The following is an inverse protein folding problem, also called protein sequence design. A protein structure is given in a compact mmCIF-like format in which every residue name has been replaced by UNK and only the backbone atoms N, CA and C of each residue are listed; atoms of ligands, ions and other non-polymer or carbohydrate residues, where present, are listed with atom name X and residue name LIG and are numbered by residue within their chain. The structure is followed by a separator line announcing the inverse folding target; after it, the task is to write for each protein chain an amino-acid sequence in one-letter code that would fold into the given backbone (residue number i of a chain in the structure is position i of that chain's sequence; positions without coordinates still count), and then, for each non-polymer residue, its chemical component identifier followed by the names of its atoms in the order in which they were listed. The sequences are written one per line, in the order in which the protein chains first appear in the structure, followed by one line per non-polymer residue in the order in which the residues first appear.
data_IF_134428836589
#
_entry.id   IF_134428836589
#
_cell.length_a   1.000
_cell.length_b   1.000
_cell.length_c   1.000
_cell.angle_alpha   90.00
_cell.angle_beta   90.00
_cell.angle_gamma   90.00
#
_symmetry.space_group_name_H-M   'P 1'
#
loop_
_entity.id
_entity.type
_entity.pdbx_description
1 polymer ?
#
# COMPACT_ATOMS: atom_id res chain seq x y z
N UNK A 1 13.68 -26.68 -23.09
CA UNK A 1 12.27 -27.01 -22.77
C UNK A 1 12.46 -27.15 -21.48
N UNK A 2 12.47 -26.22 -20.91
CA UNK A 2 12.70 -25.65 -18.69
C UNK A 2 11.42 -26.67 -18.74
N UNK A 3 11.20 -27.66 -18.05
CA UNK A 3 9.94 -28.53 -17.03
C UNK A 3 9.24 -26.89 -16.37
N UNK A 4 8.07 -26.80 -16.59
CA UNK A 4 7.24 -25.91 -15.40
C UNK A 4 7.42 -26.45 -14.31
N UNK A 5 8.05 -25.82 -13.20
CA UNK A 5 7.61 -26.03 -11.58
C UNK A 5 6.39 -26.17 -11.88
N UNK A 6 5.81 -27.11 -11.43
CA UNK A 6 4.53 -27.65 -10.37
C UNK A 6 3.87 -26.82 -9.23
N UNK A 7 3.48 -25.43 -9.70
CA UNK A 7 2.97 -24.76 -8.57
C UNK A 7 1.82 -24.77 -7.95
N UNK A 8 1.41 -26.03 -6.57
CA UNK A 8 0.22 -26.32 -5.87
C UNK A 8 -1.04 -24.98 -6.14
N UNK A 9 -0.57 -23.76 -5.95
CA UNK A 9 -1.38 -22.77 -6.19
C UNK A 9 -1.91 -22.97 -7.47
N UNK A 10 -1.51 -22.74 -8.59
CA UNK A 10 -2.45 -22.78 -9.61
C UNK A 10 -3.43 -23.67 -9.80
N UNK A 11 -3.93 -25.02 -9.13
CA UNK A 11 -4.73 -25.95 -9.16
C UNK A 11 -6.14 -25.10 -8.47
N UNK A 12 -5.51 -24.12 -7.15
CA UNK A 12 -5.95 -23.34 -6.41
C UNK A 12 -6.82 -22.14 -6.46
N UNK A 13 -6.23 -21.59 -7.35
CA UNK A 13 -6.45 -20.45 -8.09
C UNK A 13 -7.69 -20.43 -9.35
N UNK A 14 -8.33 -21.34 -9.40
CA UNK A 14 -9.34 -20.82 -10.91
C UNK A 14 -10.58 -20.12 -10.91
N UNK A 15 -10.95 -19.63 -12.08
CA UNK A 15 -11.40 -18.47 -11.77
C UNK A 15 -13.08 -18.78 -11.29
N UNK A 16 -13.58 -18.15 -10.44
CA UNK A 16 -15.05 -18.48 -9.01
C UNK A 16 -14.54 -19.38 -8.32
N UNK A 17 -13.36 -20.10 -8.34
CA UNK A 17 -13.09 -21.31 -7.73
C UNK A 17 -13.48 -21.18 -5.80
N UNK A 18 -13.69 -19.96 -5.47
CA UNK A 18 -13.93 -19.79 -3.60
C UNK A 18 -15.38 -19.63 -3.93
N UNK A 19 -16.34 -19.26 -4.55
CA UNK A 19 -17.42 -19.04 -4.29
C UNK A 19 -18.16 -18.01 -3.44
N UNK A 20 -19.28 -17.35 -3.07
CA UNK A 20 -19.97 -16.29 -2.17
C UNK A 20 -19.26 -16.05 -1.41
N UNK A 21 -19.38 -16.60 -0.05
CA UNK A 21 -19.13 -17.18 1.25
C UNK A 21 -17.30 -17.25 1.02
N UNK A 22 -16.59 -17.07 0.33
CA UNK A 22 -15.29 -18.37 0.25
C UNK A 22 -13.82 -17.11 1.24
N UNK A 23 -14.31 -16.29 1.35
CA UNK A 23 -13.25 -14.70 1.93
C UNK A 23 -12.45 -15.57 2.93
N UNK A 24 -12.75 -16.17 3.27
CA UNK A 24 -12.01 -16.85 4.80
C UNK A 24 -10.85 -18.07 3.88
N UNK A 25 -11.65 -18.77 3.33
CA UNK A 25 -10.79 -19.77 2.30
C UNK A 25 -9.48 -19.11 1.43
N UNK A 26 -10.24 -18.15 1.07
CA UNK A 26 -9.60 -17.48 -0.31
C UNK A 26 -7.97 -16.58 0.59
N UNK A 27 -8.54 -16.06 1.84
CA UNK A 27 -7.63 -15.39 2.36
C UNK A 27 -5.82 -16.54 2.63
N UNK A 28 -6.55 -17.55 3.33
CA UNK A 28 -5.66 -18.83 3.40
C UNK A 28 -5.31 -19.44 2.24
N UNK A 29 -5.64 -19.46 1.17
CA UNK A 29 -4.87 -20.35 -0.25
C UNK A 29 -3.69 -19.29 -0.35
N UNK A 30 -3.85 -17.75 -0.24
CA UNK A 30 -3.35 -16.40 -0.25
C UNK A 30 -2.11 -16.68 0.57
N UNK A 31 -1.74 -16.85 1.08
CA UNK A 31 -0.71 -17.04 2.81
C UNK A 31 -0.35 -18.12 2.36
N UNK A 32 -0.76 -19.31 1.92
CA UNK A 32 0.00 -20.31 1.71
C UNK A 32 0.49 -20.51 -0.01
N UNK A 33 -0.24 -19.31 -0.61
CA UNK A 33 0.61 -18.96 -2.14
C UNK A 33 2.16 -18.69 -2.04
N UNK A 34 1.51 -17.70 -1.32
CA UNK A 34 2.83 -16.71 -0.95
C UNK A 34 3.95 -17.48 -0.09
N UNK A 35 3.51 -18.64 0.83
CA UNK A 35 4.76 -18.79 1.58
C UNK A 35 5.51 -20.22 0.50
N UNK A 36 5.09 -20.83 -0.47
CA UNK A 36 4.98 -21.56 -1.53
C UNK A 36 6.27 -20.75 -2.01
N UNK A 37 5.74 -19.54 -2.91
CA UNK A 37 6.79 -18.75 -3.41
C UNK A 37 7.79 -18.40 -2.72
N UNK A 38 8.20 -17.86 -1.68
CA UNK A 38 8.94 -17.57 -0.60
C UNK A 38 9.98 -18.62 -0.34
N UNK A 39 9.58 -19.80 -0.30
CA UNK A 39 10.28 -21.27 -0.27
C UNK A 39 10.91 -21.30 -1.58
N UNK A 40 10.49 -20.81 -2.17
CA UNK A 40 11.36 -21.11 -4.23
C UNK A 40 12.73 -20.07 -3.74
N UNK A 41 12.12 -18.68 -3.26
CA UNK A 41 12.70 -17.26 -3.74
C UNK A 41 14.18 -17.35 -2.84
N UNK A 42 14.44 -18.52 -2.06
CA UNK A 42 15.76 -18.73 -1.54
C UNK A 42 16.71 -19.59 -2.34
N UNK A 43 16.04 -20.34 -3.22
CA UNK A 43 17.56 -21.21 -3.97
C UNK A 43 16.99 -20.99 -5.63
N UNK A 44 16.12 -20.11 -5.94
CA UNK A 44 15.56 -20.07 -7.28
C UNK A 44 14.74 -18.59 -7.81
N UNK A 45 15.45 -17.28 -7.05
CA UNK A 45 14.60 -16.20 -7.25
C UNK A 45 14.02 -15.93 -8.78
N UNK A 46 14.31 -16.10 -9.98
CA UNK A 46 14.29 -16.49 -11.32
C UNK A 46 12.81 -16.72 -11.28
N UNK A 47 12.97 -18.38 -10.92
CA UNK A 47 11.63 -18.96 -10.94
C UNK A 47 10.66 -18.71 -9.74
N UNK A 48 10.87 -18.04 -8.61
CA UNK A 48 10.02 -17.41 -7.22
C UNK A 48 9.88 -16.18 -7.98
N UNK A 49 10.01 -15.47 -8.88
CA UNK A 49 9.56 -14.17 -9.72
C UNK A 49 8.61 -14.85 -10.66
N UNK A 50 8.84 -15.83 -11.65
CA UNK A 50 7.64 -16.33 -12.72
C UNK A 50 6.42 -16.90 -11.91
N UNK A 51 6.60 -17.76 -10.30
CA UNK A 51 5.22 -17.93 -9.64
C UNK A 51 4.36 -17.13 -9.50
N UNK A 52 5.20 -15.88 -8.66
CA UNK A 52 4.94 -14.65 -8.35
C UNK A 52 3.72 -13.81 -9.65
N UNK A 53 4.47 -13.81 -10.45
CA UNK A 53 3.47 -13.07 -11.76
C UNK A 53 2.52 -14.05 -12.14
N UNK A 54 2.34 -15.17 -12.29
CA UNK A 54 1.49 -16.55 -12.34
C UNK A 54 0.28 -16.30 -11.41
N UNK A 55 0.56 -16.32 -9.83
CA UNK A 55 -0.46 -16.07 -9.01
C UNK A 55 -1.02 -14.77 -9.39
N UNK A 56 -0.45 -13.62 -9.36
CA UNK A 56 -0.75 -12.33 -9.91
C UNK A 56 -2.22 -12.14 -10.76
N UNK A 57 -1.53 -12.80 -12.29
CA UNK A 57 -2.60 -13.05 -13.36
C UNK A 57 -3.91 -14.20 -12.62
N UNK A 58 -3.24 -14.58 -11.49
CA UNK A 58 -4.91 -15.60 -11.47
C UNK A 58 -5.38 -14.98 -10.34
N UNK A 59 -5.45 -13.78 -9.74
CA UNK A 59 -5.80 -13.81 -8.54
C UNK A 59 -7.46 -13.21 -8.45
N UNK A 60 -7.40 -11.64 -9.58
CA UNK A 60 -8.56 -11.32 -9.41
C UNK A 60 -9.91 -12.36 -9.92
N UNK A 61 -9.31 -12.95 -11.20
CA UNK A 61 -10.03 -14.48 -11.70
C UNK A 61 -10.81 -15.48 -11.10
N UNK A 62 -9.97 -15.27 -9.59
CA UNK A 62 -10.38 -16.50 -8.81
C UNK A 62 -11.36 -16.17 -7.87
N UNK A 63 -11.01 -14.56 -7.67
CA UNK A 63 -11.81 -13.72 -6.08
C UNK A 63 -12.75 -13.33 -6.63
N UNK A 64 -13.18 -13.45 -8.12
CA UNK A 64 -14.40 -12.74 -8.69
C UNK A 64 -15.91 -12.91 -7.71
N UNK A 65 -16.28 -13.91 -7.41
CA UNK A 65 -17.48 -14.83 -6.89
C UNK A 65 -17.78 -14.46 -5.71
N UNK A 66 -16.49 -13.61 -4.76
CA UNK A 66 -16.79 -13.47 -3.71
C UNK A 66 -17.52 -12.41 -3.05
N UNK A 67 -17.93 -12.21 -1.84
CA UNK A 67 -18.68 -11.02 -1.19
C UNK A 67 -17.78 -10.21 -0.66
N UNK A 68 -17.04 -9.11 -1.24
CA UNK A 68 -15.89 -8.38 -1.10
C UNK A 68 -15.96 -6.96 -0.14
N UNK A 69 -17.69 -7.23 0.15
CA UNK A 69 -18.00 -5.95 0.95
C UNK A 69 -17.52 -5.51 2.74
N UNK A 70 -16.93 -6.55 3.23
CA UNK A 70 -15.75 -6.42 4.11
C UNK A 70 -15.05 -5.65 4.26
N UNK A 71 -14.12 -5.50 3.01
CA UNK A 71 -12.91 -4.95 2.96
C UNK A 71 -11.72 -5.82 3.58
N UNK A 72 -11.83 -6.79 4.30
CA UNK A 72 -10.95 -7.86 4.31
C UNK A 72 -10.29 -8.30 3.07
N UNK A 73 -11.12 -8.61 2.52
CA UNK A 73 -10.22 -9.65 1.03
C UNK A 73 -9.80 -8.67 0.11
N UNK A 74 -9.99 -7.52 0.12
CA UNK A 74 -9.00 -6.26 -0.16
C UNK A 74 -8.08 -6.10 0.16
N UNK A 75 -7.95 -5.90 1.62
CA UNK A 75 -6.81 -5.76 1.93
C UNK A 75 -5.71 -7.04 2.12
N UNK A 76 -6.49 -8.14 2.06
CA UNK A 76 -5.48 -9.30 2.00
C UNK A 76 -4.89 -9.33 0.50
N UNK A 77 -5.63 -8.84 -0.49
CA UNK A 77 -4.79 -9.08 -1.97
C UNK A 77 -3.72 -7.55 -1.66
N UNK A 78 -4.19 -6.72 -1.30
CA UNK A 78 -3.12 -5.71 -1.30
C UNK A 78 -1.78 -5.82 -0.61
N UNK A 79 -1.90 -6.46 0.59
CA UNK A 79 -0.49 -7.08 1.16
C UNK A 79 -0.25 -8.45 0.37
N UNK A 80 -0.83 -8.80 -0.48
CA UNK A 80 -0.02 -9.98 -1.25
C UNK A 80 1.00 -9.20 -2.44
N UNK A 81 0.31 -8.32 -3.02
CA UNK A 81 0.78 -7.79 -4.07
C UNK A 81 1.96 -6.94 -2.89
N UNK A 82 1.99 -6.71 -2.22
CA UNK A 82 2.76 -5.72 -1.67
C UNK A 82 4.25 -6.93 -1.55
N UNK A 83 3.96 -7.93 -1.28
CA UNK A 83 4.64 -9.13 -0.60
C UNK A 83 5.79 -9.83 -1.73
N UNK A 84 4.65 -9.94 -3.10
CA UNK A 84 4.83 -10.26 -4.19
C UNK A 84 6.04 -9.48 -5.31
N UNK A 85 5.97 -7.84 -5.37
CA UNK A 85 6.46 -6.80 -5.92
C UNK A 85 8.15 -7.35 -5.89
N UNK A 86 8.34 -7.40 -4.81
CA UNK A 86 10.00 -7.36 -4.30
C UNK A 86 10.39 -8.27 -4.61
N UNK A 87 9.93 -9.37 -5.04
CA UNK A 87 10.38 -11.26 -5.71
C UNK A 87 10.51 -10.56 -7.06
N UNK A 88 9.12 -10.07 -7.51
CA UNK A 88 9.73 -9.91 -9.22
C UNK A 88 10.44 -8.78 -9.54
N UNK A 89 10.49 -7.69 -8.68
CA UNK A 89 11.71 -6.84 -9.10
C UNK A 89 13.19 -7.64 -8.68
N UNK A 90 13.24 -7.85 -7.69
CA UNK A 90 14.75 -8.54 -7.70
C UNK A 90 15.17 -9.76 -8.58
N UNK A 91 14.20 -10.51 -9.30
CA UNK A 91 14.44 -11.44 -10.11
C UNK A 91 15.39 -11.27 -11.22
N UNK A 92 16.28 -12.16 -11.17
CA UNK A 92 17.76 -11.87 -11.93
C UNK A 92 17.60 -12.80 -13.59
N UNK A 93 16.63 -11.88 -13.46
CA UNK A 93 15.99 -12.71 -15.19
C UNK A 93 16.45 -11.52 -16.49
N UNK A 94 16.87 -12.20 -17.80
CA UNK A 94 16.88 -11.96 -18.61
C UNK A 94 15.96 -10.76 -19.06
N UNK A 95 16.25 -9.53 -19.70
CA UNK A 95 15.41 -8.54 -19.99
C UNK A 95 14.44 -8.84 -20.96
N UNK A 96 14.04 -9.94 -21.73
CA UNK A 96 13.02 -10.17 -22.80
C UNK A 96 12.17 -11.06 -21.70
N UNK A 97 12.72 -11.66 -20.35
CA UNK A 97 11.81 -12.45 -19.98
C UNK A 97 11.01 -11.42 -18.83
N UNK A 98 11.50 -10.05 -18.30
CA UNK A 98 11.41 -9.47 -17.69
C UNK A 98 9.83 -8.75 -18.52
N UNK A 99 9.98 -8.16 -19.48
CA UNK A 99 9.51 -7.64 -20.60
C UNK A 99 7.98 -8.59 -21.09
N UNK A 100 8.36 -9.79 -20.75
CA UNK A 100 7.17 -10.66 -20.82
C UNK A 100 6.37 -10.96 -19.81
N UNK A 101 7.05 -10.34 -18.44
CA UNK A 101 6.43 -10.56 -17.79
C UNK A 101 5.24 -9.22 -17.20
N UNK A 102 5.75 -8.19 -17.63
CA UNK A 102 5.04 -6.87 -17.49
C UNK A 102 3.96 -6.68 -18.11
N UNK A 103 3.79 -7.59 -19.48
CA UNK A 103 3.23 -7.13 -20.64
C UNK A 103 1.87 -8.41 -20.07
N UNK A 104 2.14 -9.58 -19.50
CA UNK A 104 1.43 -10.28 -19.04
C UNK A 104 0.58 -9.92 -17.36
N UNK A 105 1.20 -8.87 -17.04
CA UNK A 105 0.75 -8.50 -15.68
C UNK A 105 -0.05 -7.10 -15.70
N UNK A 106 0.22 -6.72 -16.68
CA UNK A 106 -0.28 -5.37 -17.67
C UNK A 106 -1.66 -5.88 -18.07
N UNK A 107 -2.22 -7.32 -18.60
CA UNK A 107 -3.08 -7.69 -19.19
C UNK A 107 -4.05 -7.67 -17.95
N UNK A 108 -3.75 -8.74 -17.10
CA UNK A 108 -4.25 -9.01 -15.42
C UNK A 108 -4.71 -7.41 -15.21
N UNK A 109 -3.83 -6.76 -15.10
CA UNK A 109 -4.21 -5.20 -14.13
C UNK A 109 -5.36 -4.93 -15.13
N UNK A 110 -5.45 -4.80 -16.32
CA UNK A 110 -6.44 -4.07 -17.24
C UNK A 110 -7.88 -5.19 -17.21
N UNK A 111 -7.54 -6.40 -16.64
CA UNK A 111 -8.71 -7.22 -16.68
C UNK A 111 -9.10 -7.48 -15.40
N UNK A 112 -8.68 -6.86 -14.52
CA UNK A 112 -9.12 -6.61 -12.58
C UNK A 112 -10.64 -6.31 -12.65
N UNK A 113 -10.77 -6.73 -12.29
CA UNK A 113 -12.37 -6.90 -11.85
C UNK A 113 -12.96 -8.08 -11.30
N UNK A 114 -13.53 -8.05 -9.51
CA UNK A 114 -13.37 -6.76 -8.75
C UNK A 114 -11.30 -6.17 -8.82
N UNK A 115 -10.89 -4.80 -8.22
CA UNK A 115 -9.70 -4.34 -8.39
C UNK A 115 -9.25 -4.92 -7.19
N UNK A 116 -8.27 -6.45 -7.18
CA UNK A 116 -7.96 -6.96 -6.37
C UNK A 116 -6.27 -6.80 -6.31
N UNK A 117 -5.98 -6.13 -7.50
CA UNK A 117 -4.15 -5.83 -7.92
C UNK A 117 -3.89 -4.54 -8.64
N UNK A 118 -4.95 -3.96 -8.02
CA UNK A 118 -4.57 -2.24 -8.42
C UNK A 118 -3.44 -1.76 -7.70
N UNK A 119 -3.05 -2.03 -6.88
CA UNK A 119 -1.62 -1.81 -6.34
C UNK A 119 -0.56 -2.23 -6.47
N UNK A 120 -0.87 -3.01 -8.12
CA UNK A 120 0.11 -3.36 -9.05
C UNK A 120 0.70 -1.74 -9.86
N UNK A 121 -0.18 -1.18 -9.92
CA UNK A 121 -0.29 0.45 -10.72
C UNK A 121 0.86 0.87 -10.17
N UNK A 122 0.98 1.29 -9.13
CA UNK A 122 1.90 1.82 -8.08
C UNK A 122 3.29 1.81 -7.87
N UNK A 123 3.22 0.28 -7.75
CA UNK A 123 4.89 -0.83 -8.04
C UNK A 123 5.28 -0.72 -9.18
N UNK A 124 4.20 -0.26 -10.22
CA UNK A 124 4.99 -0.97 -11.85
C UNK A 124 6.45 -0.35 -12.07
N UNK A 125 6.89 0.83 -12.08
CA UNK A 125 8.01 0.96 -12.28
C UNK A 125 9.22 0.60 -11.19
N UNK A 126 9.58 -0.38 -10.25
CA UNK A 126 10.02 -0.88 -9.50
C UNK A 126 10.06 -2.30 -10.24
N UNK A 127 8.90 -2.89 -10.78
CA UNK A 127 8.71 -4.16 -11.46
C UNK A 127 9.14 -4.26 -12.23
N UNK A 128 9.65 -2.53 -13.35
CA UNK A 128 10.34 -2.61 -14.56
C UNK A 128 11.77 -2.91 -14.18
N UNK A 129 12.76 -2.69 -12.68
CA UNK A 129 13.73 -2.74 -12.51
C UNK A 129 14.57 -2.14 -13.00
N UNK A 130 15.21 -1.56 -14.12
CA UNK A 130 15.85 -0.91 -14.51
C UNK A 130 15.28 0.42 -15.57
N UNK A 131 15.88 1.71 -15.30
CA UNK A 131 15.59 3.15 -15.84
C UNK A 131 14.61 2.77 -17.45
N UNK A 132 15.19 1.71 -18.09
CA UNK A 132 15.02 2.04 -19.42
C UNK A 132 13.74 1.25 -19.95
N UNK A 133 13.47 0.22 -19.35
CA UNK A 133 12.24 -0.49 -19.67
C UNK A 133 11.18 0.37 -18.72
N UNK A 134 11.45 1.04 -17.81
CA UNK A 134 10.37 2.14 -17.31
C UNK A 134 10.33 3.42 -18.18
N UNK A 135 11.13 3.97 -19.21
CA UNK A 135 10.97 4.91 -20.16
C UNK A 135 10.15 3.94 -21.41
N UNK A 136 10.80 2.94 -21.38
CA UNK A 136 10.02 1.85 -22.55
C UNK A 136 8.34 1.77 -22.21
N UNK A 137 7.73 1.51 -21.19
CA UNK A 137 6.34 1.14 -20.27
C UNK A 137 5.94 2.67 -20.67
N UNK A 138 6.68 4.03 -19.98
CA UNK A 138 6.06 5.39 -19.92
C UNK A 138 5.88 5.94 -21.88
N UNK A 139 6.87 5.57 -22.55
CA UNK A 139 6.23 5.54 -23.79
C UNK A 139 5.31 4.70 -24.15
N UNK A 140 5.10 3.90 -23.94
CA UNK A 140 3.77 2.91 -24.50
C UNK A 140 2.63 3.45 -23.91
N UNK A 141 2.49 4.04 -22.28
CA UNK A 141 0.96 3.96 -22.00
C UNK A 141 1.11 5.80 -21.75
N UNK A 142 2.18 6.72 -22.12
CA UNK A 142 1.60 8.25 -21.80
C UNK A 142 1.20 8.61 -22.81
N UNK A 143 1.25 8.44 -24.70
CA UNK A 143 0.32 8.64 -25.27
C UNK A 143 -1.71 8.82 -24.89
N UNK A 144 -1.76 7.43 -24.91
CA UNK A 144 -3.20 7.12 -23.93
C UNK A 144 -3.48 8.43 -22.97
N UNK A 145 -2.53 8.09 -21.90
CA UNK A 145 -2.36 9.21 -20.42
C UNK A 145 -3.22 10.25 -20.69
N UNK A 146 -2.11 11.00 -22.16
CA UNK A 146 -2.19 12.23 -22.28
C UNK A 146 -3.14 12.42 -22.69
N UNK A 147 -3.75 11.56 -23.86
CA UNK A 147 -5.66 11.87 -24.07
C UNK A 147 -6.82 11.84 -23.55
N UNK A 148 -6.43 11.06 -22.22
CA UNK A 148 -7.03 11.11 -21.69
C UNK A 148 -7.47 12.30 -20.53
N UNK A 149 -6.03 12.53 -20.10
CA UNK A 149 -5.96 13.74 -19.37
C UNK A 149 -6.69 15.02 -19.83
N UNK A 150 -6.41 15.25 -21.51
CA UNK A 150 -6.64 16.24 -22.43
C UNK A 150 -8.20 16.15 -22.49
N UNK A 151 -8.67 15.20 -22.40
CA UNK A 151 -10.62 15.07 -22.60
C UNK A 151 -11.08 15.27 -21.28
N UNK A 152 -10.11 14.95 -20.35
CA UNK A 152 -10.74 14.87 -19.20
C UNK A 152 -10.71 17.27 -18.48
N UNK A 153 -9.37 17.26 -19.29
CA UNK A 153 -9.48 19.08 -19.10
C UNK A 153 -10.56 19.92 -19.94
N UNK A 154 -11.02 19.28 -21.04
CA UNK A 154 -12.02 19.52 -21.97
C UNK A 154 -13.48 19.55 -20.89
N UNK A 155 -13.52 18.90 -20.02
CA UNK A 155 -15.02 18.54 -19.46
C UNK A 155 -15.67 17.18 -19.71
N UNK A 156 -14.70 15.94 -20.40
CA UNK A 156 -15.03 14.89 -20.82
C UNK A 156 -15.10 14.15 -19.99
N UNK A 157 -15.52 12.95 -19.58
CA UNK A 157 -15.15 11.81 -18.70
C UNK A 157 -14.38 11.11 -19.54
N UNK A 158 -13.10 10.67 -18.75
CA UNK A 158 -12.55 9.92 -19.83
C UNK A 158 -11.52 9.10 -18.41
N UNK A 159 -11.09 7.64 -18.64
CA UNK A 159 -10.93 6.49 -18.00
C UNK A 159 -9.45 5.57 -18.72
N UNK A 160 -8.52 5.56 -18.08
CA UNK A 160 -7.88 4.54 -18.51
C UNK A 160 -7.49 3.98 -17.25
N UNK A 161 -6.96 2.45 -16.60
CA UNK A 161 -6.03 2.18 -16.06
C UNK A 161 -4.68 2.51 -15.97
N UNK A 162 -4.33 2.44 -17.28
CA UNK A 162 -2.63 2.94 -17.43
C UNK A 162 -2.09 4.12 -16.78
N UNK A 163 -2.86 4.98 -16.01
CA UNK A 163 -2.93 6.15 -15.62
C UNK A 163 -1.66 6.05 -14.60
N UNK A 164 -1.92 5.17 -13.61
CA UNK A 164 -0.71 5.03 -12.42
C UNK A 164 -0.26 4.58 -12.87
N UNK A 165 0.35 3.09 -13.71
CA UNK A 165 0.90 2.64 -14.43
C UNK A 165 2.48 3.49 -14.80
N UNK A 166 2.02 4.23 -15.67
CA UNK A 166 2.35 5.26 -16.33
C UNK A 166 3.27 6.11 -15.30
N UNK A 167 2.33 7.04 -14.51
CA UNK A 167 3.25 7.60 -13.85
C UNK A 167 4.34 7.00 -12.81
N UNK A 168 3.93 5.97 -11.90
CA UNK A 168 5.09 4.70 -11.87
C UNK A 168 6.41 4.66 -12.77
N UNK A 169 5.81 4.45 -13.72
CA UNK A 169 7.31 4.57 -14.75
C UNK A 169 7.93 5.71 -15.21
N UNK A 170 7.07 6.19 -15.44
CA UNK A 170 7.83 7.95 -15.30
C UNK A 170 8.67 8.25 -14.25
N UNK A 171 8.28 8.42 -13.36
CA UNK A 171 8.64 8.88 -11.58
C UNK A 171 10.17 7.76 -11.83
N UNK A 172 10.02 6.23 -12.05
CA UNK A 172 11.10 5.52 -11.16
C UNK A 172 12.11 5.36 -12.79
N UNK A 173 11.79 5.97 -14.09
CA UNK A 173 12.49 6.52 -15.01
C UNK A 173 13.48 7.71 -15.26
N UNK A 174 12.68 8.76 -14.11
CA UNK A 174 13.41 10.13 -13.50
C UNK A 174 13.14 11.35 -14.36
N UNK A 175 11.87 10.25 -15.30
CA UNK A 175 11.23 11.64 -16.46
C UNK A 175 10.31 12.38 -15.89
N UNK A 176 10.82 13.18 -14.82
CA UNK A 176 9.96 13.99 -13.68
C UNK A 176 9.17 14.80 -14.52
N UNK A 177 10.06 15.56 -15.33
CA UNK A 177 9.33 16.64 -16.15
C UNK A 177 7.92 16.40 -17.32
N UNK A 178 8.14 15.35 -17.33
CA UNK A 178 7.35 14.36 -18.31
C UNK A 178 5.99 14.11 -17.42
N UNK A 179 6.19 13.74 -16.12
CA UNK A 179 5.20 13.05 -14.69
C UNK A 179 4.31 14.47 -15.16
N UNK A 180 4.83 15.29 -14.53
CA UNK A 180 4.30 17.07 -14.00
C UNK A 180 3.67 17.56 -15.29
N UNK A 181 4.37 17.32 -16.42
CA UNK A 181 3.56 17.83 -17.81
C UNK A 181 2.16 17.55 -17.90
N UNK A 182 2.04 15.95 -17.94
CA UNK A 182 0.78 14.73 -17.93
C UNK A 182 0.10 15.36 -16.59
N UNK A 183 0.32 15.28 -15.37
CA UNK A 183 -0.33 15.57 -14.52
C UNK A 183 -1.08 16.77 -14.60
N UNK A 184 -0.25 18.18 -15.08
CA UNK A 184 -0.67 19.52 -14.92
C UNK A 184 -1.57 19.36 -15.79
N UNK A 185 -2.39 18.69 -16.69
CA UNK A 185 -3.40 18.25 -17.96
C UNK A 185 -4.80 18.62 -17.39
N UNK A 186 -4.87 17.99 -16.10
CA UNK A 186 -6.06 17.48 -15.28
C UNK A 186 -6.55 18.84 -14.49
N UNK A 187 -7.59 19.28 -14.60
CA UNK A 187 -7.86 20.73 -13.68
C UNK A 187 -8.75 20.09 -12.84
N UNK A 188 -9.47 18.63 -12.44
CA UNK A 188 -9.85 18.39 -11.08
C UNK A 188 -9.03 17.21 -10.86
N UNK A 189 -7.78 17.14 -10.44
CA UNK A 189 -6.69 16.25 -10.02
C UNK A 189 -7.37 15.25 -8.72
N UNK A 190 -7.20 14.14 -8.87
CA UNK A 190 -7.84 13.14 -8.14
C UNK A 190 -5.81 12.89 -7.22
N UNK A 191 -6.32 12.67 -6.05
CA UNK A 191 -5.15 12.52 -5.08
C UNK A 191 -4.40 11.37 -5.40
N UNK A 192 -4.90 10.62 -5.72
CA UNK A 192 -4.18 9.14 -5.83
C UNK A 192 -3.22 9.90 -7.64
N UNK A 193 -3.46 10.53 -8.04
CA UNK A 193 -2.62 11.45 -9.09
C UNK A 193 -1.72 12.10 -9.07
N UNK A 194 -2.19 12.69 -7.90
CA UNK A 194 -1.27 14.35 -7.65
C UNK A 194 -0.54 13.70 -6.03
N UNK A 195 -0.25 12.38 -5.31
CA UNK A 195 0.89 12.09 -4.99
C UNK A 195 2.09 11.90 -5.34
N UNK A 196 1.67 11.66 -6.79
CA UNK A 196 2.98 11.40 -8.24
C UNK A 196 4.17 12.70 -8.49
N UNK A 197 3.21 13.73 -8.36
CA UNK A 197 3.88 15.02 -8.17
C UNK A 197 4.34 15.19 -6.73
N UNK A 198 3.82 15.47 -5.88
CA UNK A 198 4.57 15.51 -4.73
C UNK A 198 5.72 14.45 -4.46
N UNK A 199 5.51 13.26 -4.69
CA UNK A 199 7.00 12.39 -5.06
C UNK A 199 8.27 12.64 -5.74
N UNK A 200 7.36 13.63 -6.69
CA UNK A 200 8.72 14.65 -7.85
C UNK A 200 9.72 15.28 -7.09
N UNK A 201 8.44 16.45 -6.20
CA UNK A 201 9.05 17.16 -5.87
C UNK A 201 9.74 17.22 -4.38
N UNK A 202 9.67 16.11 -3.21
CA UNK A 202 10.04 15.60 -2.96
C UNK A 202 11.99 15.02 -3.44
N UNK A 203 11.70 14.14 -4.74
CA UNK A 203 12.97 13.85 -5.23
C UNK A 203 13.89 14.57 -5.50
N UNK A 204 13.65 16.02 -5.89
CA UNK A 204 14.11 17.36 -6.68
C UNK A 204 14.42 18.02 -5.55
N UNK A 205 13.94 17.32 -4.07
CA UNK A 205 14.26 18.22 -2.67
C UNK A 205 13.90 18.95 -1.83
N UNK A 206 12.67 19.18 -2.74
CA UNK A 206 12.06 20.22 -2.55
C UNK A 206 11.00 19.63 -1.37
N UNK A 207 11.57 19.26 -0.22
CA UNK A 207 10.21 18.40 0.44
C UNK A 207 9.28 19.40 1.10
N UNK A 208 9.27 20.62 1.08
CA UNK A 208 7.89 21.50 2.10
C UNK A 208 6.93 21.69 0.86
N UNK A 209 7.56 22.00 -0.39
CA UNK A 209 6.57 21.89 -1.71
C UNK A 209 5.96 20.45 -1.85
N UNK A 210 6.54 19.27 -1.53
CA UNK A 210 6.00 17.94 -1.99
C UNK A 210 5.21 18.15 -0.56
N UNK A 211 4.82 18.62 0.66
CA UNK A 211 4.16 18.58 2.10
C UNK A 211 3.02 19.43 1.78
N UNK A 212 3.65 20.53 0.91
CA UNK A 212 2.16 21.57 0.65
C UNK A 212 1.02 20.94 -0.70
N UNK A 213 1.34 20.28 -1.35
CA UNK A 213 1.43 20.10 -2.33
C UNK A 213 0.11 18.49 -1.58
N UNK A 214 0.83 17.76 -0.74
CA UNK A 214 -0.03 16.40 -0.53
C UNK A 214 -0.80 17.26 1.01
N UNK A 215 -0.90 18.26 1.65
CA UNK A 215 -2.00 18.78 2.61
C UNK A 215 -2.88 19.85 1.98
N UNK A 216 -2.66 20.16 0.14
CA UNK A 216 -3.58 20.75 -0.43
C UNK A 216 -4.41 19.76 -0.60
N UNK A 217 -4.38 18.01 -1.15
CA UNK A 217 -5.30 17.02 -1.39
C UNK A 217 -6.21 16.64 -0.12
N UNK A 218 -6.09 17.55 1.04
CA UNK A 218 -6.77 17.35 2.37
C UNK A 218 -8.10 17.42 1.46
N UNK A 219 -9.06 16.40 1.97
CA UNK A 219 -10.55 16.57 1.80
C UNK A 219 -11.38 15.30 2.11
N UNK A 220 -12.94 15.28 2.09
CA UNK A 220 -13.56 14.45 2.44
C UNK A 220 -13.72 13.05 1.81
N UNK A 221 -12.95 13.19 0.22
CA UNK A 221 -13.05 12.13 -0.42
C UNK A 221 -11.03 11.40 -0.73
N UNK A 222 -10.41 11.85 0.34
CA UNK A 222 -9.01 11.46 0.39
C UNK A 222 -8.79 10.73 2.01
N UNK A 223 -8.18 9.99 1.81
CA UNK A 223 -7.85 9.18 3.43
C UNK A 223 -6.89 10.03 3.88
N UNK A 224 -7.23 10.45 4.91
CA UNK A 224 -6.24 11.55 6.40
C UNK A 224 -4.70 10.59 6.25
N UNK A 225 -5.35 9.64 6.72
CA UNK A 225 -3.97 8.16 6.87
C UNK A 225 -3.20 8.27 5.75
N UNK A 226 -3.42 7.84 4.82
CA UNK A 226 -2.76 7.86 3.32
C UNK A 226 -2.09 9.08 3.11
N UNK A 227 -2.46 10.17 3.42
CA UNK A 227 -2.12 11.56 3.23
C UNK A 227 -0.83 11.81 4.35
N UNK A 228 -1.44 11.91 5.73
CA UNK A 228 -0.23 11.66 6.61
C UNK A 228 1.02 10.85 6.42
N UNK A 229 0.74 9.58 5.87
CA UNK A 229 1.73 8.75 5.68
C UNK A 229 2.74 9.10 4.55
N UNK A 230 2.15 9.58 3.64
CA UNK A 230 3.25 10.29 2.37
C UNK A 230 3.98 11.29 3.19
N UNK A 231 3.35 12.58 3.39
CA UNK A 231 3.75 13.52 4.37
C UNK A 231 5.01 12.99 5.15
N UNK A 232 4.44 12.22 6.03
CA UNK A 232 5.62 11.39 7.26
C UNK A 232 6.49 11.29 6.70
N UNK A 233 6.21 10.71 5.31
CA UNK A 233 7.34 9.46 4.49
C UNK A 233 8.87 10.80 3.82
N UNK A 234 8.16 11.57 3.21
CA UNK A 234 9.06 12.91 2.95
C UNK A 234 9.95 13.22 3.82
N UNK A 235 9.16 13.83 4.67
CA UNK A 235 9.77 14.26 6.50
C UNK A 235 11.16 12.93 6.65
N UNK A 236 10.92 11.66 6.49
CA UNK A 236 11.13 10.59 7.24
C UNK A 236 12.53 10.69 6.20
N UNK A 237 12.37 10.60 5.11
CA UNK A 237 13.27 10.15 4.17
C UNK A 237 14.09 11.58 3.36
N UNK A 238 13.73 12.84 4.35
CA UNK A 238 14.98 14.25 4.16
C UNK A 238 15.51 14.50 5.66
N UNK A 239 15.27 12.87 7.19
CA UNK A 239 15.94 12.78 7.86
C UNK A 239 15.30 13.89 9.05
N UNK A 240 14.38 14.32 8.50
CA UNK A 240 13.70 15.23 9.46
C UNK A 240 12.71 14.51 10.66
N UNK A 241 13.29 13.72 11.26
CA UNK A 241 12.47 12.20 12.07
C UNK A 241 11.57 13.00 13.32
N UNK A 242 12.07 14.14 13.72
CA UNK A 242 11.19 15.20 15.17
C UNK A 242 10.11 15.61 14.67
N UNK A 243 10.20 16.27 13.22
CA UNK A 243 8.96 17.01 12.71
C UNK A 243 8.29 15.99 12.18
N UNK A 244 8.62 15.36 10.96
CA UNK A 244 7.60 13.96 11.10
C UNK A 244 6.43 13.14 11.81
N UNK A 245 7.25 12.78 13.20
CA UNK A 245 6.45 12.22 14.20
C UNK A 245 5.75 13.32 14.96
N UNK A 246 6.06 14.84 14.72
CA UNK A 246 5.33 15.70 15.61
C UNK A 246 4.21 15.99 15.05
N UNK A 247 3.93 15.56 13.59
CA UNK A 247 3.02 16.47 12.74
C UNK A 247 2.43 15.47 12.28
N UNK A 248 3.00 14.35 11.72
CA UNK A 248 2.22 13.21 11.28
C UNK A 248 1.85 11.70 11.82
N UNK A 249 2.90 11.28 12.54
CA UNK A 249 3.13 10.38 13.47
C UNK A 249 2.42 9.44 13.74
N UNK A 250 1.37 10.17 14.65
CA UNK A 250 -0.31 10.10 14.89
C UNK A 250 -1.19 9.40 13.88
N UNK A 251 -1.51 10.52 12.77
CA UNK A 251 -2.31 10.67 11.92
C UNK A 251 -1.71 9.41 10.98
N UNK A 252 -0.49 9.06 10.65
CA UNK A 252 -0.47 8.20 9.56
C UNK A 252 -0.13 6.70 10.18
N UNK A 253 -0.74 6.68 11.26
CA UNK A 253 -0.80 5.19 11.80
C UNK A 253 -1.95 4.52 12.36
N UNK A 254 -2.23 3.82 11.12
CA UNK A 254 -4.04 3.07 11.95
C UNK A 254 -3.51 2.01 12.07
N UNK A 255 -4.12 1.34 13.30
CA UNK A 255 -3.86 -0.33 13.76
C UNK A 255 -5.37 -0.95 14.32
N UNK A 256 -5.70 -2.08 14.31
CA UNK A 256 -6.27 -2.65 14.64
C UNK A 256 -6.56 -2.49 16.35
N UNK A 257 -5.52 -2.21 16.75
CA UNK A 257 -5.50 -2.26 18.55
C UNK A 257 -4.91 -1.16 18.92
N UNK A 258 -5.13 -0.28 19.82
CA UNK A 258 -4.23 0.64 20.49
C UNK A 258 -2.63 0.08 20.49
N UNK A 259 -2.68 -1.34 20.99
CA UNK A 259 -1.12 -1.92 21.10
C UNK A 259 -0.10 -2.34 20.10
N UNK A 260 -0.86 -2.44 19.15
CA UNK A 260 -0.56 -2.36 17.86
C UNK A 260 0.56 -0.90 17.55
N UNK A 261 -1.46 -0.42 16.86
CA UNK A 261 -0.86 1.20 17.25
C UNK A 261 0.67 2.03 17.79
N UNK A 262 0.60 1.46 19.26
CA UNK A 262 1.71 1.97 19.82
C UNK A 262 3.06 1.51 19.79
N UNK A 263 3.05 0.35 19.22
CA UNK A 263 4.15 -1.04 18.63
C UNK A 263 4.42 -0.34 17.49
N UNK A 264 3.94 0.23 16.76
CA UNK A 264 4.41 0.32 15.37
C UNK A 264 5.07 1.88 15.30
N UNK A 265 4.63 2.32 16.53
CA UNK A 265 5.15 4.26 16.48
C UNK A 265 6.73 3.95 16.93
N UNK A 266 6.67 3.42 18.17
CA UNK A 266 7.86 2.60 18.91
C UNK A 266 8.64 1.91 17.70
N UNK A 267 8.72 1.07 17.43
CA UNK A 267 9.22 0.57 16.05
C UNK A 267 9.66 1.82 15.21
N UNK A 268 8.36 3.26 14.65
CA UNK A 268 9.23 3.69 13.57
C UNK A 268 10.29 4.98 13.96
N UNK A 269 9.76 5.17 15.45
CA UNK A 269 10.41 6.34 15.79
C UNK A 269 11.48 6.07 17.39
N UNK A 270 12.45 5.31 17.03
CA UNK A 270 13.30 4.63 18.05
C UNK A 270 13.85 6.08 19.07
N UNK A 271 14.49 7.19 18.26
CA UNK A 271 14.66 8.27 19.06
C UNK A 271 13.68 8.71 20.48
N UNK A 272 12.56 8.43 20.19
CA UNK A 272 11.43 9.12 20.80
C UNK A 272 11.01 8.49 21.75
N UNK A 273 10.92 8.99 23.51
CA UNK A 273 10.50 8.04 24.41
C UNK A 273 9.39 7.32 24.65
N UNK A 274 9.35 5.92 24.58
CA UNK A 274 8.38 5.33 24.30
C UNK A 274 6.86 5.86 25.36
N UNK A 275 7.10 6.37 26.14
CA UNK A 275 6.61 6.98 27.05
C UNK A 275 5.89 8.49 26.91
N UNK A 276 6.23 8.83 25.81
CA UNK A 276 5.85 10.35 24.90
C UNK A 276 4.88 9.60 24.06
N UNK A 277 5.56 8.74 23.61
CA UNK A 277 4.74 8.17 22.09
C UNK A 277 3.59 7.88 22.61
N UNK A 278 3.35 6.85 23.67
CA UNK A 278 1.84 6.74 24.65
C UNK A 278 1.23 7.95 25.18
N UNK A 279 2.19 8.65 25.85
CA UNK A 279 0.90 10.08 26.10
C UNK A 279 0.41 10.82 24.53
N UNK A 280 0.89 11.21 23.65
CA UNK A 280 0.48 11.54 22.54
C UNK A 280 -0.76 10.46 21.69
N UNK A 281 -0.75 9.62 21.95
CA UNK A 281 -1.44 8.71 20.97
C UNK A 281 -2.61 9.02 22.24
N UNK A 282 -2.47 8.94 23.62
CA UNK A 282 -3.97 9.52 24.48
C UNK A 282 -4.10 10.55 24.47
N UNK A 283 -3.83 11.51 24.25
CA UNK A 283 -3.87 12.74 23.86
C UNK A 283 -4.67 12.95 22.79
N UNK A 284 -4.89 12.16 21.78
CA UNK A 284 -5.14 12.20 20.12
C UNK A 284 -6.36 11.86 20.54
N UNK A 285 -7.44 11.36 21.22
CA UNK A 285 -8.78 11.18 21.05
C UNK A 285 -9.27 11.05 22.28
N UNK A 286 -9.19 13.02 22.64
CA UNK A 286 -10.13 13.19 23.26
C UNK A 286 -11.59 12.71 23.90
N UNK A 287 -11.50 12.88 25.06
CA UNK A 287 -13.13 12.09 25.78
C UNK A 287 -12.90 9.61 25.34
N UNK A 288 -12.12 9.20 25.20
CA UNK A 288 -12.21 7.87 24.82
C UNK A 288 -10.12 7.28 25.33
N UNK A 289 -9.96 7.94 26.24
CA UNK A 289 -8.62 7.82 26.74
C UNK A 289 -9.23 5.95 27.89
N UNK A 290 -9.92 5.81 28.00
CA UNK A 290 -10.13 4.87 28.97
C UNK A 290 -9.91 3.71 27.95
N UNK A 291 -10.32 3.89 26.68
CA UNK A 291 -9.88 2.58 25.41
C UNK A 291 -7.80 2.42 25.56
N UNK A 292 -7.57 2.97 26.27
CA UNK A 292 -6.04 2.91 26.28
C UNK A 292 -5.42 2.03 27.50
N UNK A 293 -6.36 1.72 28.42
CA UNK A 293 -6.25 1.14 29.65
C UNK A 293 -5.37 -0.11 29.73
N UNK A 294 -6.39 -0.67 28.89
CA UNK A 294 -5.63 -2.50 28.37
C UNK A 294 -4.50 -2.53 28.09
N UNK A 295 -4.28 -1.07 26.94
CA UNK A 295 -2.34 -1.03 26.41
C UNK A 295 -1.46 -0.70 27.74
N UNK A 296 -1.93 0.21 28.43
CA UNK A 296 -0.90 0.79 29.85
C UNK A 296 -1.45 -0.43 30.61
N UNK A 297 -1.87 -1.42 31.26
CA UNK A 297 -1.62 -2.83 31.55
C UNK A 297 -1.02 -3.58 31.68
N UNK A 298 -1.22 -3.98 29.96
CA UNK A 298 -0.15 -4.77 29.08
C UNK A 298 1.49 -4.38 29.04
N UNK A 299 1.42 -2.84 29.54
CA UNK A 299 2.78 -2.35 29.26
C UNK A 299 3.22 -2.33 30.91
N UNK A 300 2.60 -2.62 32.10
CA UNK A 300 2.93 -2.75 33.15
C UNK A 300 3.31 -1.01 33.63
N UNK A 301 2.23 0.03 33.34
CA UNK A 301 1.93 1.47 33.82
C UNK A 301 0.54 1.22 34.53
N UNK A 302 0.82 0.79 35.46
CA UNK A 302 -0.91 0.56 36.28
C UNK A 302 -0.89 1.88 36.64
N UNK A 303 0.16 3.00 37.38
CA UNK A 303 -0.46 4.04 37.93
C UNK A 303 -1.15 4.53 36.51
N UNK A 304 -0.98 4.90 35.45
CA UNK A 304 -1.75 5.61 34.31
C UNK A 304 -2.80 4.41 33.51
N UNK A 305 -2.56 3.53 33.82
CA UNK A 305 -3.71 2.27 33.59
C UNK A 305 -5.05 2.85 35.16
N UNK A 306 -5.08 3.55 36.46
CA UNK A 306 -5.31 3.55 37.18
C UNK A 306 -6.02 5.11 36.64
N UNK A 307 -5.14 5.86 36.53
CA UNK A 307 -5.82 7.56 36.34
C UNK A 307 -6.52 7.59 34.92
N UNK A 308 -6.52 6.17 34.23
CA UNK A 308 -7.29 6.27 32.81
C UNK A 308 -8.60 5.34 32.89
N UNK A 309 -8.70 5.39 34.06
CA UNK A 309 -9.89 4.73 34.53
C UNK A 309 -10.78 5.60 35.01
N UNK A 310 -9.86 6.67 35.75
CA UNK A 310 -11.21 7.77 36.62
C UNK A 310 -11.00 8.51 35.80
N UNK A 311 -10.90 8.81 34.36
CA UNK A 311 -10.79 10.09 33.58
C UNK A 311 -11.87 9.80 32.18
N UNK A 312 -12.70 8.74 32.37
CA UNK A 312 -13.12 7.98 30.52
C UNK A 312 -13.42 6.52 31.05
N UNK A 313 -14.70 6.28 30.70
CA UNK A 313 -15.73 5.09 30.88
C UNK A 313 -14.73 4.03 30.11
N UNK A 314 -14.71 3.08 30.87
CA UNK A 314 -13.83 2.20 30.67
C UNK A 314 -14.49 0.28 30.46
N UNK A 315 -15.09 0.01 29.29
CA UNK A 315 -15.70 -1.12 28.67
C UNK A 315 -15.37 -2.33 30.16
N UNK A 316 -16.91 -2.03 31.00
CA UNK A 316 -17.02 -3.12 32.28
C UNK A 316 -16.36 -4.63 32.04
N UNK A 317 -16.49 -5.12 30.95
CA UNK A 317 -15.90 -6.15 30.50
C UNK A 317 -14.46 -6.29 30.50
N UNK A 318 -13.63 -5.44 29.80
CA UNK A 318 -12.18 -5.16 30.06
C UNK A 318 -12.00 -5.11 31.37
N UNK A 319 -12.43 -4.18 32.30
CA UNK A 319 -12.18 -4.32 33.82
C UNK A 319 -12.71 -5.77 34.57
N UNK A 320 -13.41 -6.67 34.09
CA UNK A 320 -13.99 -7.76 34.88
C UNK A 320 -12.75 -8.46 34.34
N UNK A 321 -12.23 -9.20 33.10
CA UNK A 321 -11.26 -9.64 32.60
C UNK A 321 -10.13 -8.95 33.30
N UNK A 322 -9.82 -8.28 33.40
CA UNK A 322 -8.55 -7.31 34.34
C UNK A 322 -8.54 -7.76 35.58
N UNK A 323 -9.13 -7.79 36.56
CA UNK A 323 -9.83 -8.03 37.71
C UNK A 323 -9.42 -9.71 38.31
N UNK A 324 -9.44 -10.32 37.19
CA UNK A 324 -9.22 -11.72 37.39
C UNK A 324 -7.64 -12.48 36.86
N UNK A 325 -7.01 -12.03 36.92
CA UNK A 325 -5.45 -12.26 36.60
C UNK A 325 -4.74 -11.09 36.70
#
# INVERSE_FOLDING_TARGET
MATSHPWAFRARFKRGGFGWSGTKKAMERMSEALTEIEGIARFDPALAGEGAVILLEKLSPALSDIDSSSGSLGNAAAGLVEALVPLIAAAPVPQATREKWLERLFGAFQDDDPPYIESLGEQWGALCADLALASKWADQLLPLVTHVMADRRRGTYAYTKGDTPCFSALFSAGRLDDLLAVLALDPKPHWHDQQWAAKAMAVRGDVDGAIACIESLRGPYASDTALSGLAERFLLDAGQNDDAYTRYGIQATDANTHIARYRSLVKRYPGIPPGRILGDLIASAPGEEGKWFATAKTLKQFDLAIALASRSPVDPKTLVRVARG
#
